data_IF_921729377446
#
_entry.id   IF_921729377446
#
_cell.length_a   1.000
_cell.length_b   1.000
_cell.length_c   1.000
_cell.angle_alpha   90.00
_cell.angle_beta   90.00
_cell.angle_gamma   90.00
#
_symmetry.space_group_name_H-M   'P 1'
#
loop_
_entity.id
_entity.type
_entity.pdbx_description
1 polymer ?
#
# COMPACT_ATOMS: atom_id res chain seq x y z
N UNK A 1 -40.92 -5.34 -6.06
CA UNK A 1 -39.48 -6.05 -5.75
C UNK A 1 -39.25 -6.69 -7.25
N UNK A 2 -38.04 -6.04 -7.47
CA UNK A 2 -36.78 -6.99 -8.11
C UNK A 2 -35.31 -6.56 -8.26
N UNK A 3 -34.40 -6.83 -7.30
CA UNK A 3 -33.40 -7.06 -6.78
C UNK A 3 -32.21 -6.79 -7.94
N UNK A 4 -31.72 -5.42 -8.43
CA UNK A 4 -31.17 -5.53 -10.06
C UNK A 4 -29.66 -5.84 -8.75
N UNK A 5 -29.04 -6.89 -9.12
CA UNK A 5 -27.78 -7.78 -8.86
C UNK A 5 -26.88 -6.27 -9.83
N UNK A 6 -26.30 -5.42 -8.78
CA UNK A 6 -24.89 -4.71 -9.60
C UNK A 6 -23.70 -5.92 -9.37
N UNK A 7 -23.83 -6.11 -10.77
CA UNK A 7 -22.64 -7.02 -10.89
C UNK A 7 -20.97 -6.38 -10.81
N UNK A 8 -20.37 -6.48 -9.73
CA UNK A 8 -19.10 -5.94 -9.47
C UNK A 8 -18.30 -6.89 -10.21
N UNK A 9 -18.04 -5.98 -11.61
CA UNK A 9 -17.35 -7.08 -12.62
C UNK A 9 -15.92 -6.96 -12.44
N UNK A 10 -15.19 -7.76 -11.09
CA UNK A 10 -13.63 -7.71 -10.97
C UNK A 10 -13.10 -8.15 -12.10
N UNK A 11 -12.09 -7.36 -12.65
CA UNK A 11 -11.42 -7.14 -14.05
C UNK A 11 -10.47 -7.55 -13.36
N UNK A 12 -10.47 -8.82 -13.05
CA UNK A 12 -8.80 -9.73 -12.54
C UNK A 12 -8.03 -9.29 -13.81
N UNK A 13 -7.48 -7.92 -13.74
CA UNK A 13 -5.87 -7.93 -14.77
C UNK A 13 -5.13 -8.75 -14.37
N UNK A 14 -4.51 -9.94 -14.67
CA UNK A 14 -3.44 -10.44 -14.37
C UNK A 14 -2.25 -10.10 -15.07
N UNK A 15 -1.83 -9.05 -14.12
CA UNK A 15 -0.45 -8.77 -14.72
C UNK A 15 0.72 -9.60 -14.79
N UNK A 16 1.70 -9.79 -15.15
CA UNK A 16 2.47 -10.95 -15.59
C UNK A 16 3.34 -10.82 -14.75
N UNK A 17 3.96 -12.07 -14.25
CA UNK A 17 4.99 -12.13 -13.54
C UNK A 17 6.29 -12.12 -14.11
N UNK A 18 6.54 -10.43 -13.61
CA UNK A 18 7.73 -10.06 -13.50
C UNK A 18 8.70 -10.25 -12.12
N UNK A 19 9.39 -10.71 -12.03
CA UNK A 19 9.96 -10.99 -10.45
C UNK A 19 10.60 -9.64 -10.10
N UNK A 20 10.42 -9.08 -9.32
CA UNK A 20 10.74 -7.74 -8.78
C UNK A 20 10.04 -6.25 -8.84
N UNK A 21 9.92 -5.85 -9.75
CA UNK A 21 9.32 -4.79 -10.60
C UNK A 21 7.73 -4.08 -10.92
N UNK A 22 7.19 -4.03 -10.42
CA UNK A 22 6.12 -3.33 -10.59
C UNK A 22 5.87 -1.85 -9.27
N UNK A 23 6.05 -2.61 -7.74
CA UNK A 23 4.91 -1.81 -6.88
C UNK A 23 6.34 -0.90 -6.51
N UNK A 24 7.36 -1.62 -6.49
CA UNK A 24 8.49 -0.88 -5.95
C UNK A 24 8.60 0.54 -6.97
N UNK A 25 8.81 0.51 -8.47
CA UNK A 25 9.06 1.24 -9.19
C UNK A 25 7.83 2.58 -8.91
N UNK A 26 6.47 1.89 -8.96
CA UNK A 26 5.39 2.58 -8.38
C UNK A 26 5.54 3.85 -7.31
N UNK A 27 5.69 2.80 -6.07
CA UNK A 27 6.29 3.82 -4.82
C UNK A 27 7.74 4.55 -5.19
N UNK A 28 8.29 4.31 -5.85
CA UNK A 28 9.89 5.54 -5.95
C UNK A 28 9.39 6.81 -6.80
N UNK A 29 8.48 6.11 -7.68
CA UNK A 29 7.36 7.49 -8.39
C UNK A 29 6.78 8.20 -7.72
N UNK A 30 6.09 7.98 -6.76
CA UNK A 30 4.90 8.08 -5.79
C UNK A 30 5.70 9.48 -4.79
N UNK A 31 7.27 9.30 -4.83
CA UNK A 31 7.88 9.68 -4.01
C UNK A 31 7.57 9.08 -2.00
N UNK A 32 6.93 7.91 -2.79
CA UNK A 32 6.60 7.12 -1.22
C UNK A 32 8.04 6.06 -0.49
N UNK A 33 9.16 6.65 0.27
CA UNK A 33 9.78 6.13 0.77
C UNK A 33 9.86 4.73 1.21
N UNK A 34 10.79 3.56 1.81
CA UNK A 34 10.44 2.45 2.38
C UNK A 34 10.05 2.79 3.68
N UNK A 35 11.03 3.78 4.20
CA UNK A 35 10.33 4.53 5.89
C UNK A 35 9.00 4.92 6.17
N UNK A 36 8.57 5.87 4.97
CA UNK A 36 7.27 5.99 4.79
C UNK A 36 6.07 5.00 5.00
N UNK A 37 6.59 4.24 4.37
CA UNK A 37 5.58 2.62 4.61
C UNK A 37 5.49 1.87 5.71
N UNK A 38 6.91 1.96 6.28
CA UNK A 38 7.45 1.70 7.35
C UNK A 38 6.81 2.11 8.81
N UNK A 39 6.20 3.33 8.84
CA UNK A 39 5.82 4.41 9.50
C UNK A 39 3.92 4.30 9.32
N UNK A 40 3.66 4.18 8.18
CA UNK A 40 2.08 3.75 7.99
C UNK A 40 1.32 2.58 8.13
N UNK A 41 2.75 1.85 8.47
CA UNK A 41 2.33 -0.04 8.50
C UNK A 41 2.75 -0.66 9.92
N UNK A 42 3.30 0.53 10.76
CA UNK A 42 3.78 0.21 12.11
C UNK A 42 5.01 -1.34 11.73
N UNK A 43 5.58 -1.76 10.56
CA UNK A 43 6.37 -2.48 10.22
C UNK A 43 8.09 -2.12 9.78
N UNK A 44 8.74 -3.09 10.76
CA UNK A 44 10.14 -2.73 10.00
C UNK A 44 10.22 -2.67 8.53
N UNK A 45 11.25 -1.14 8.32
CA UNK A 45 11.67 -1.25 6.77
C UNK A 45 12.42 -2.21 6.14
N UNK A 46 12.86 -3.10 6.83
CA UNK A 46 13.78 -4.39 6.39
C UNK A 46 12.58 -5.28 6.41
N UNK A 47 11.10 -5.25 6.42
CA UNK A 47 10.22 -6.04 6.21
C UNK A 47 8.82 -5.95 5.13
N UNK A 48 9.22 -4.44 5.36
CA UNK A 48 8.43 -3.74 4.19
C UNK A 48 9.29 -3.96 2.92
N UNK A 49 10.70 -3.79 3.06
CA UNK A 49 11.30 -4.26 1.37
C UNK A 49 11.35 -5.42 0.95
N UNK A 50 11.52 -6.57 1.94
CA UNK A 50 11.29 -8.04 1.54
C UNK A 50 10.13 -8.18 0.82
N UNK A 51 8.97 -7.55 1.54
CA UNK A 51 7.59 -7.98 1.34
C UNK A 51 7.10 -7.23 -0.44
N UNK A 52 7.62 -6.07 -0.75
CA UNK A 52 8.09 -5.53 -2.26
C UNK A 52 8.39 -5.85 -2.90
N UNK A 53 9.61 -7.06 -2.85
CA UNK A 53 10.63 -7.81 -3.51
C UNK A 53 9.97 -8.88 -4.02
N UNK A 54 8.90 -9.63 -3.39
CA UNK A 54 7.94 -10.86 -3.28
C UNK A 54 8.56 -11.87 -2.72
N UNK A 55 9.54 -11.76 -2.03
CA UNK A 55 10.61 -12.39 -0.85
C UNK A 55 9.57 -13.99 -0.32
N UNK A 56 8.35 -13.15 0.42
CA UNK A 56 7.64 -13.81 1.04
C UNK A 56 6.12 -14.22 0.09
N UNK A 57 6.45 -14.48 -1.37
CA UNK A 57 5.10 -14.82 -1.98
C UNK A 57 4.78 -13.38 -2.42
N UNK A 58 3.41 -13.12 -2.71
CA UNK A 58 2.67 -12.19 -3.59
C UNK A 58 2.78 -10.48 -2.80
N UNK A 59 3.18 -9.64 -3.11
CA UNK A 59 2.76 -8.61 -2.21
C UNK A 59 1.74 -7.94 -1.68
N UNK A 60 1.40 -7.93 -0.44
CA UNK A 60 0.46 -7.86 0.29
C UNK A 60 -0.33 -6.61 0.01
N UNK A 61 -1.85 -7.63 0.09
CA UNK A 61 -3.07 -6.41 -0.57
C UNK A 61 -2.94 -5.01 -0.17
N UNK A 62 -2.43 -4.69 1.42
CA UNK A 62 -2.76 -3.78 2.38
C UNK A 62 -1.59 -2.30 1.63
N UNK A 63 -0.30 -3.31 1.20
CA UNK A 63 0.78 -2.27 0.78
C UNK A 63 0.64 -2.20 -0.95
N UNK A 64 -0.30 -2.93 -1.52
CA UNK A 64 -0.96 -2.31 -2.55
C UNK A 64 -1.86 -1.19 -2.48
N UNK A 65 -2.60 -1.18 -1.30
CA UNK A 65 -3.76 -0.25 -1.48
C UNK A 65 -3.07 0.95 -0.88
N UNK A 66 -1.83 0.63 0.24
CA UNK A 66 -1.10 1.68 0.52
C UNK A 66 -0.79 2.76 -0.70
N UNK A 67 -0.33 2.20 -1.42
CA UNK A 67 0.37 3.09 -2.66
C UNK A 67 -0.17 3.52 -3.50
N UNK A 68 -1.65 2.79 -3.89
CA UNK A 68 -2.33 3.53 -4.82
C UNK A 68 -2.78 4.56 -4.04
N UNK A 69 -3.26 4.69 -2.76
CA UNK A 69 -3.93 5.78 -2.16
C UNK A 69 -3.01 6.79 -1.97
N UNK A 70 -1.71 6.54 -1.49
CA UNK A 70 -0.16 7.60 -1.58
C UNK A 70 0.24 8.61 -3.24
N UNK A 71 -0.52 7.89 -4.12
CA UNK A 71 -0.40 8.01 -5.89
C UNK A 71 -1.43 8.99 -5.74
N UNK A 72 -2.73 9.30 -4.87
CA UNK A 72 -3.53 10.45 -5.14
C UNK A 72 -3.49 11.33 -4.42
N UNK A 73 -2.42 10.95 -3.26
CA UNK A 73 -2.78 12.37 -2.49
C UNK A 73 -1.28 13.57 -2.87
N UNK A 74 -1.70 14.86 -2.31
CA UNK A 74 -1.06 15.50 -2.43
C UNK A 74 -0.19 15.47 -1.47
N UNK A 75 1.11 16.44 -1.42
CA UNK A 75 1.98 16.52 -0.11
C UNK A 75 2.04 16.63 1.01
N UNK A 76 1.04 17.73 1.55
CA UNK A 76 0.41 17.94 2.26
C UNK A 76 -0.57 16.99 3.23
N UNK A 77 -1.46 16.32 3.00
CA UNK A 77 -1.93 15.14 2.69
C UNK A 77 -1.50 13.67 3.00
N UNK A 78 -0.41 13.55 2.37
CA UNK A 78 0.69 12.76 2.87
C UNK A 78 1.00 12.65 4.89
N UNK A 79 1.73 13.78 4.81
CA UNK A 79 1.80 13.98 5.76
C UNK A 79 0.82 13.93 7.30
N UNK A 80 -0.18 14.48 6.48
CA UNK A 80 -1.57 14.39 7.74
C UNK A 80 -1.31 13.03 8.05
N UNK A 81 -1.59 12.32 7.07
CA UNK A 81 -2.41 10.75 6.63
C UNK A 81 -1.13 10.16 7.69
N UNK A 82 0.33 10.35 7.61
CA UNK A 82 1.04 9.63 8.31
C UNK A 82 0.93 10.07 9.77
N UNK A 83 1.30 11.14 10.17
CA UNK A 83 0.77 11.87 11.63
C UNK A 83 -0.85 11.11 12.33
N UNK A 84 -1.76 10.89 11.29
CA UNK A 84 -3.17 9.95 11.86
C UNK A 84 -2.75 9.14 12.29
N UNK A 85 -2.13 7.98 11.15
CA UNK A 85 -1.69 6.79 11.25
C UNK A 85 -0.65 6.53 12.37
N UNK A 86 0.09 7.34 12.88
CA UNK A 86 1.01 6.76 13.78
C UNK A 86 0.42 7.18 15.46
N UNK A 87 -0.58 8.35 15.60
CA UNK A 87 -1.55 8.67 16.41
C UNK A 87 -2.21 7.44 16.75
N UNK A 88 -2.88 6.53 15.95
CA UNK A 88 -3.61 5.30 15.95
C UNK A 88 -3.03 4.40 16.75
N UNK A 89 -1.38 4.33 15.78
CA UNK A 89 -0.77 3.01 16.38
C UNK A 89 -0.22 3.27 17.61
N UNK A 90 -0.08 4.30 18.10
CA UNK A 90 0.49 4.79 19.47
C UNK A 90 -0.58 4.18 20.61
N UNK A 91 -1.97 4.96 19.80
CA UNK A 91 -3.16 4.64 20.75
C UNK A 91 -3.28 2.98 20.73
N UNK A 92 -2.68 2.01 20.02
CA UNK A 92 -2.84 0.66 19.91
C UNK A 92 -1.70 -0.45 20.87
N UNK A 93 -0.64 0.56 21.21
CA UNK A 93 0.65 0.16 21.62
C UNK A 93 0.10 0.80 23.45
N UNK A 94 -0.93 1.11 23.45
CA UNK A 94 -1.11 0.74 25.50
C UNK A 94 -2.09 -0.26 25.28
#
# INVERSE_FOLDING_TARGET
MTLNGCQIEVAASIAPRMQGEPWQIRAKGAKLTQRSLARLTGKPENTISRQLRGEFGEVPGYLIAIIIAWEGMEADEREDWIAAVERELERRGK
#
